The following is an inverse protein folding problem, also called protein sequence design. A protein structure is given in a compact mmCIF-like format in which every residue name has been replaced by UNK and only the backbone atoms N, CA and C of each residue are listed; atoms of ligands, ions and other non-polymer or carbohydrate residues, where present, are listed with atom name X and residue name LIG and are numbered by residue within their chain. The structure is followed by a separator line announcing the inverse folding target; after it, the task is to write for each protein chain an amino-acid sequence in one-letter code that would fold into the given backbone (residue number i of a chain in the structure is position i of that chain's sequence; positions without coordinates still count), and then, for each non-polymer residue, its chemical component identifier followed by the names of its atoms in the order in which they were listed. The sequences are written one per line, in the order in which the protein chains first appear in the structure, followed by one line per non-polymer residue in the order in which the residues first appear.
data_IF_324954853260
#
_entry.id   IF_324954853260
#
_cell.length_a   1.000
_cell.length_b   1.000
_cell.length_c   1.000
_cell.angle_alpha   90.00
_cell.angle_beta   90.00
_cell.angle_gamma   90.00
#
_symmetry.space_group_name_H-M   'P 1'
#
loop_
_entity.id
_entity.type
_entity.pdbx_description
1 polymer ?
#
# COMPACT_ATOMS: atom_id res chain seq x y z
N UNK A 1 18.30 -21.08 11.79
CA UNK A 1 18.34 -19.62 11.44
C UNK A 1 17.94 -19.06 12.59
N UNK A 2 18.93 -17.84 12.72
CA UNK A 2 18.91 -17.08 13.92
C UNK A 2 18.55 -15.31 13.30
N UNK A 3 17.74 -14.53 14.62
CA UNK A 3 17.84 -13.46 14.29
C UNK A 3 18.80 -12.06 13.94
N UNK A 4 20.26 -12.57 13.93
CA UNK A 4 21.44 -11.87 13.44
C UNK A 4 21.45 -12.10 12.19
N UNK A 5 21.18 -13.93 12.05
CA UNK A 5 21.27 -14.33 10.29
C UNK A 5 20.68 -13.53 9.81
N UNK A 6 19.06 -12.88 10.21
CA UNK A 6 18.17 -12.31 9.64
C UNK A 6 18.52 -10.82 9.30
N UNK A 7 19.92 -10.36 10.13
CA UNK A 7 20.15 -9.00 10.39
C UNK A 7 18.98 -7.89 11.08
N UNK A 8 18.43 -9.07 12.21
CA UNK A 8 17.39 -8.22 13.42
C UNK A 8 18.46 -7.97 14.52
N UNK A 9 19.20 -7.31 15.06
CA UNK A 9 20.35 -7.85 16.41
C UNK A 9 19.66 -6.73 16.93
N UNK A 10 17.97 -5.82 17.07
CA UNK A 10 17.27 -5.33 18.06
C UNK A 10 16.99 -6.13 19.51
N UNK A 11 17.24 -5.76 20.49
CA UNK A 11 16.93 -6.50 21.52
C UNK A 11 15.44 -6.43 21.58
N UNK A 12 14.58 -5.57 21.40
CA UNK A 12 13.62 -5.72 21.19
C UNK A 12 12.35 -6.65 20.28
N UNK A 13 13.84 -6.69 19.03
CA UNK A 13 12.53 -8.25 18.03
C UNK A 13 12.54 -9.38 18.98
N UNK A 14 11.18 -9.82 19.09
CA UNK A 14 11.41 -10.58 19.70
C UNK A 14 11.23 -12.31 19.05
N UNK A 15 11.01 -12.16 17.93
CA UNK A 15 11.55 -13.68 16.81
C UNK A 15 11.31 -13.01 15.72
N UNK A 16 11.22 -14.45 14.47
CA UNK A 16 10.68 -13.77 13.30
C UNK A 16 9.93 -15.34 12.68
N UNK A 17 8.97 -15.42 11.73
CA UNK A 17 8.58 -16.66 11.13
C UNK A 17 9.25 -16.39 9.65
N UNK A 18 9.71 -17.29 9.42
CA UNK A 18 10.20 -17.71 8.03
C UNK A 18 9.20 -18.20 6.56
N UNK A 19 9.03 -17.08 5.73
CA UNK A 19 8.69 -18.10 4.41
C UNK A 19 9.47 -18.52 3.70
N UNK A 20 9.93 -19.77 3.27
CA UNK A 20 10.59 -19.90 2.36
C UNK A 20 10.35 -19.64 0.55
N UNK A 21 9.43 -20.06 0.32
CA UNK A 21 8.71 -20.07 -0.46
C UNK A 21 7.49 -18.65 -1.05
N UNK A 22 8.19 -17.89 -1.17
CA UNK A 22 7.76 -16.31 -1.55
C UNK A 22 7.93 -15.34 -2.46
N UNK A 23 7.71 -14.76 -3.13
CA UNK A 23 7.88 -13.77 -4.07
C UNK A 23 7.71 -12.40 -4.01
N UNK A 24 8.59 -11.59 -4.32
CA UNK A 24 8.05 -10.39 -4.49
C UNK A 24 8.26 -9.80 -6.17
N UNK A 25 7.25 -9.14 -6.45
CA UNK A 25 6.99 -8.49 -8.02
C UNK A 25 7.44 -7.23 -8.05
N UNK A 26 7.26 -6.67 -9.37
CA UNK A 26 7.69 -4.99 -9.94
C UNK A 26 5.97 -4.67 -10.40
N UNK A 27 4.65 -4.56 -9.54
CA UNK A 27 3.39 -4.46 -9.94
C UNK A 27 3.55 -3.40 -11.15
N UNK A 28 3.85 -2.35 -11.34
CA UNK A 28 3.98 -1.38 -12.68
C UNK A 28 4.31 -2.46 -13.80
N UNK A 29 5.27 -3.14 -13.71
CA UNK A 29 5.94 -3.69 -14.75
C UNK A 29 5.03 -5.31 -15.47
N UNK A 30 4.79 -5.31 -14.31
CA UNK A 30 3.60 -6.36 -15.01
C UNK A 30 2.45 -5.92 -15.28
N UNK A 31 1.56 -4.89 -14.51
CA UNK A 31 0.48 -4.62 -14.58
C UNK A 31 0.62 -3.47 -17.00
N UNK A 32 1.15 -3.13 -17.19
CA UNK A 32 2.18 -2.52 -18.06
C UNK A 32 2.33 -3.78 -19.42
N UNK A 33 3.33 -4.48 -18.74
CA UNK A 33 3.41 -5.86 -18.98
C UNK A 33 2.30 -6.35 -20.40
N UNK A 34 0.96 -6.74 -19.03
CA UNK A 34 -0.09 -7.21 -19.56
C UNK A 34 -1.00 -6.56 -20.81
N UNK A 35 -1.09 -4.88 -20.65
CA UNK A 35 -1.76 -4.39 -21.18
C UNK A 35 -1.04 -4.41 -22.76
N UNK A 36 0.31 -3.84 -22.67
CA UNK A 36 0.92 -4.14 -24.12
C UNK A 36 0.93 -5.10 -24.62
N UNK A 37 0.62 -6.45 -24.28
CA UNK A 37 0.40 -8.11 -24.67
C UNK A 37 -0.71 -8.06 -25.17
N UNK A 38 -1.86 -7.30 -24.22
CA UNK A 38 -3.53 -6.91 -24.88
C UNK A 38 -3.22 -6.52 -26.07
N UNK A 39 -2.89 -5.28 -26.06
CA UNK A 39 -2.63 -4.06 -27.45
C UNK A 39 -1.76 -4.50 -28.68
N UNK A 40 -1.26 -5.50 -27.99
CA UNK A 40 -0.12 -6.07 -29.20
C UNK A 40 -1.06 -7.27 -29.88
N UNK A 41 -1.80 -8.09 -29.36
CA UNK A 41 -2.30 -9.70 -29.79
C UNK A 41 -3.54 -9.18 -30.23
N UNK A 42 -4.58 -8.08 -29.87
CA UNK A 42 -5.68 -8.24 -30.38
C UNK A 42 -5.70 -6.76 -30.92
N UNK A 43 -7.09 -6.73 -32.14
CA UNK A 43 -6.74 -5.54 -32.62
C UNK A 43 -8.10 -4.37 -32.35
N UNK A 44 -8.23 -2.49 -32.24
CA UNK A 44 -8.65 -1.93 -31.67
C UNK A 44 -10.34 -2.28 -31.47
N UNK A 45 -10.90 -3.11 -32.01
CA UNK A 45 -12.27 -3.15 -32.32
C UNK A 45 -12.17 -3.98 -31.22
N UNK A 46 -11.58 -5.11 -30.73
CA UNK A 46 -11.31 -6.26 -29.48
C UNK A 46 -11.21 -5.76 -28.25
N UNK A 47 -9.97 -5.27 -28.51
CA UNK A 47 -9.17 -4.64 -27.19
C UNK A 47 -8.95 -3.07 -27.17
N UNK A 48 -9.90 -2.15 -26.91
CA UNK A 48 -9.30 -0.30 -26.47
C UNK A 48 -8.72 0.10 -25.32
N UNK A 49 -7.86 0.40 -24.67
CA UNK A 49 -7.23 1.15 -23.81
C UNK A 49 -7.57 2.69 -24.41
N UNK A 50 -8.43 3.26 -23.27
CA UNK A 50 -8.52 4.52 -23.04
C UNK A 50 -8.08 5.11 -21.93
N UNK A 51 -6.52 6.11 -22.07
CA UNK A 51 -6.26 6.51 -20.81
C UNK A 51 -6.72 7.78 -21.02
N UNK A 52 -6.63 8.85 -19.42
CA UNK A 52 -6.80 10.56 -19.51
C UNK A 52 -8.44 10.13 -19.93
N UNK A 53 -9.72 8.98 -19.39
CA UNK A 53 -10.93 9.65 -20.10
C UNK A 53 -11.61 8.36 -18.35
N UNK A 54 -11.72 9.49 -17.60
CA UNK A 54 -12.24 9.51 -16.10
C UNK A 54 -13.57 8.79 -16.75
N UNK A 55 -14.05 7.87 -16.14
CA UNK A 55 -15.67 7.72 -15.85
C UNK A 55 -16.10 8.30 -14.92
N UNK A 56 -17.11 9.52 -14.96
CA UNK A 56 -17.62 10.41 -13.67
C UNK A 56 -19.27 10.03 -13.38
N UNK A 57 -19.99 9.16 -14.35
CA UNK A 57 -20.95 9.22 -13.97
C UNK A 57 -21.01 7.41 -14.51
N UNK A 58 -21.96 6.82 -14.05
CA UNK A 58 -22.56 5.47 -14.71
C UNK A 58 -24.33 5.27 -14.47
N UNK A 59 -24.96 4.81 -15.53
CA UNK A 59 -26.65 4.98 -16.24
C UNK A 59 -26.96 3.39 -16.18
N UNK A 60 -28.00 2.66 -15.46
CA UNK A 60 -28.44 1.84 -16.06
C UNK A 60 -29.94 2.72 -17.22
N UNK A 61 -29.72 2.08 -18.58
CA UNK A 61 -30.65 2.27 -19.36
C UNK A 61 -31.80 1.89 -19.14
N UNK A 62 -33.00 2.33 -19.53
CA UNK A 62 -34.13 1.48 -19.37
C UNK A 62 -34.55 1.54 -20.73
N UNK A 63 -34.63 0.32 -21.08
CA UNK A 63 -35.11 -0.44 -21.99
C UNK A 63 -36.51 -0.36 -22.23
N UNK A 64 -37.20 -0.17 -23.55
CA UNK A 64 -38.19 -0.78 -23.54
C UNK A 64 -38.27 -2.67 -24.30
N UNK A 65 -39.73 -3.25 -23.55
CA UNK A 65 -39.66 -4.65 -23.85
C UNK A 65 -38.85 -5.22 -24.93
N UNK A 66 -37.59 -5.93 -25.04
CA UNK A 66 -36.75 -6.55 -26.26
C UNK A 66 -36.23 -6.35 -25.92
N UNK A 67 -35.26 -5.14 -25.70
CA UNK A 67 -34.12 -4.78 -25.83
C UNK A 67 -32.78 -5.51 -24.75
N UNK A 68 -31.40 -5.78 -24.54
CA UNK A 68 -30.73 -6.10 -24.01
C UNK A 68 -30.52 -5.35 -22.60
N UNK A 69 -29.54 -5.26 -21.02
CA UNK A 69 -29.20 -4.64 -20.73
C UNK A 69 -27.98 -3.77 -21.07
N UNK A 70 -28.21 -2.64 -20.78
CA UNK A 70 -27.21 -1.63 -21.59
C UNK A 70 -26.98 -0.66 -20.15
N UNK A 71 -25.95 -0.24 -20.02
CA UNK A 71 -25.32 0.57 -19.36
C UNK A 71 -24.72 2.13 -19.93
N UNK A 72 -24.53 2.93 -19.28
CA UNK A 72 -23.77 4.13 -20.39
C UNK A 72 -23.18 4.53 -19.19
N UNK A 73 -21.98 4.79 -19.46
CA UNK A 73 -20.81 5.45 -19.06
C UNK A 73 -20.72 7.02 -19.14
N UNK A 74 -20.67 7.71 -18.64
CA UNK A 74 -20.40 9.32 -18.60
C UNK A 74 -18.91 9.41 -19.34
N UNK A 75 -18.18 10.26 -19.52
CA UNK A 75 -16.72 10.60 -19.35
C UNK A 75 -16.74 12.17 -20.30
N UNK A 76 -15.20 12.80 -20.30
CA UNK A 76 -15.22 14.06 -20.30
C UNK A 76 -15.56 14.46 -22.13
N UNK A 77 -14.67 13.11 -22.79
CA UNK A 77 -14.56 12.84 -23.93
C UNK A 77 -15.95 12.38 -25.03
N UNK A 78 -16.73 11.62 -23.69
CA UNK A 78 -18.44 10.96 -24.78
C UNK A 78 -18.66 10.09 -23.79
N UNK A 79 -19.62 9.42 -24.64
CA UNK A 79 -20.52 8.22 -23.28
C UNK A 79 -20.30 7.20 -24.10
N UNK A 80 -20.27 6.14 -23.46
CA UNK A 80 -19.99 4.99 -23.69
C UNK A 80 -20.86 3.74 -22.98
N UNK A 81 -21.50 3.24 -24.00
CA UNK A 81 -22.70 2.01 -23.88
C UNK A 81 -22.22 0.92 -23.99
N UNK A 82 -22.61 0.00 -22.64
CA UNK A 82 -21.51 -1.65 -22.54
C UNK A 82 -23.22 -2.26 -21.82
N UNK A 83 -23.04 -3.48 -22.31
CA UNK A 83 -24.03 -4.36 -21.79
C UNK A 83 -23.36 -4.98 -20.82
N UNK A 84 -22.26 -5.00 -20.63
CA UNK A 84 -21.63 -5.94 -19.43
C UNK A 84 -20.30 -4.73 -18.74
N UNK A 85 -20.50 -4.22 -17.72
CA UNK A 85 -19.68 -3.50 -17.13
C UNK A 85 -18.97 -4.23 -15.75
N UNK A 86 -17.57 -3.82 -15.85
CA UNK A 86 -16.48 -4.44 -14.99
C UNK A 86 -16.21 -3.00 -13.99
N UNK A 87 -16.89 -2.86 -12.79
CA UNK A 87 -16.10 -1.51 -11.78
C UNK A 87 -14.89 -2.59 -11.38
N UNK A 88 -13.39 -1.70 -11.69
CA UNK A 88 -12.17 -2.40 -11.14
C UNK A 88 -12.19 -0.91 -10.68
N UNK A 89 -12.35 -0.08 -10.12
CA UNK A 89 -12.08 1.18 -9.34
C UNK A 89 -11.11 1.41 -8.33
N UNK A 90 -11.07 0.23 -7.56
CA UNK A 90 -11.18 0.43 -6.14
C UNK A 90 -11.43 1.48 -5.12
N UNK A 91 -10.12 2.39 -4.84
CA UNK A 91 -10.63 3.53 -3.97
C UNK A 91 -11.82 4.27 -4.14
N UNK A 92 -12.11 4.16 -5.81
CA UNK A 92 -13.06 5.15 -6.44
C UNK A 92 -14.50 4.73 -6.48
N UNK A 93 -14.21 3.33 -5.57
CA UNK A 93 -16.23 2.60 -5.98
C UNK A 93 -16.96 3.62 -6.03
N UNK A 94 -16.95 4.47 -4.72
CA UNK A 94 -18.18 5.48 -4.35
C UNK A 94 -18.28 6.37 -4.64
N UNK A 95 -18.03 6.85 -5.36
CA UNK A 95 -17.95 7.82 -7.04
C UNK A 95 -18.92 7.71 -7.88
N UNK A 96 -18.84 6.16 -7.98
CA UNK A 96 -19.88 5.51 -9.13
C UNK A 96 -20.66 5.05 -8.30
N UNK A 97 -20.64 4.47 -7.49
CA UNK A 97 -21.99 3.52 -6.57
C UNK A 97 -21.67 4.28 -4.91
N UNK A 98 -22.76 5.20 -5.10
CA UNK A 98 -22.31 5.73 -3.15
C UNK A 98 -22.78 4.81 -2.22
N UNK A 99 -23.51 3.85 -2.40
CA UNK A 99 -24.16 2.69 -1.60
C UNK A 99 -22.82 2.27 -1.05
N UNK A 100 -21.23 2.18 -1.29
CA UNK A 100 -20.10 1.69 -0.96
C UNK A 100 -18.98 2.51 0.03
N UNK A 101 -19.88 3.79 0.01
CA UNK A 101 -18.84 5.07 0.45
C UNK A 101 -18.60 4.34 2.20
N UNK A 102 -18.98 3.42 3.14
CA UNK A 102 -19.22 2.72 3.80
C UNK A 102 -18.61 1.47 4.00
N UNK A 103 -18.58 0.97 2.69
CA UNK A 103 -18.04 -0.38 2.23
C UNK A 103 -16.38 -0.62 2.06
N UNK A 104 -16.43 0.41 1.17
CA UNK A 104 -14.68 0.56 0.40
C UNK A 104 -14.48 1.77 1.17
N UNK A 105 -13.49 2.26 1.54
CA UNK A 105 -13.17 3.18 1.98
C UNK A 105 -11.93 3.52 1.56
N UNK A 106 -10.78 4.60 0.61
CA UNK A 106 -9.66 4.63 -0.05
C UNK A 106 -9.10 5.35 1.52
N UNK A 107 -7.31 4.52 1.20
CA UNK A 107 -6.46 4.56 2.56
C UNK A 107 -5.11 4.99 1.26
N UNK A 108 -4.65 5.91 1.38
CA UNK A 108 -3.43 6.76 1.09
C UNK A 108 -2.19 5.67 2.07
N UNK A 109 -1.33 5.06 0.88
CA UNK A 109 0.01 4.49 1.88
C UNK A 109 0.66 5.67 0.72
N UNK A 110 2.33 4.87 1.67
CA UNK A 110 3.43 6.06 1.37
C UNK A 110 4.44 4.89 1.19
N UNK A 111 5.11 5.31 0.07
CA UNK A 111 6.52 4.41 0.11
C UNK A 111 7.84 5.38 -0.70
N UNK A 112 8.71 4.89 0.36
CA UNK A 112 10.51 5.24 -0.02
C UNK A 112 10.93 4.28 -0.93
N UNK A 113 11.68 4.60 -2.32
CA UNK A 113 12.64 4.49 -2.47
C UNK A 113 13.90 4.84 -1.87
N UNK A 114 14.89 4.22 -1.34
CA UNK A 114 15.87 4.39 -0.63
C UNK A 114 17.19 3.56 -1.06
N UNK A 115 18.29 4.77 -1.02
CA UNK A 115 19.97 4.18 -1.32
C UNK A 115 20.26 2.94 -0.08
N UNK A 116 20.80 1.64 -0.65
CA UNK A 116 21.30 0.97 0.54
C UNK A 116 22.29 1.69 1.39
N UNK A 117 22.73 1.85 1.86
CA UNK A 117 23.87 2.16 2.89
C UNK A 117 24.89 1.34 1.77
N UNK A 118 26.11 1.87 2.09
CA UNK A 118 27.61 1.82 1.24
C UNK A 118 27.95 0.05 1.99
N UNK A 119 28.48 -0.76 1.37
CA UNK A 119 28.83 -1.78 2.82
C UNK A 119 30.13 -1.61 2.92
N UNK A 120 29.98 -1.72 4.32
CA UNK A 120 31.45 -2.09 5.26
C UNK A 120 32.60 -2.93 5.26
N UNK A 121 32.73 -3.32 3.72
CA UNK A 121 33.81 -4.21 3.16
C UNK A 121 35.27 -3.85 4.00
N UNK A 122 35.88 -4.25 4.69
CA UNK A 122 36.90 -4.09 5.64
C UNK A 122 38.41 -4.04 4.60
N UNK A 123 39.22 -3.42 4.59
CA UNK A 123 40.99 -3.66 5.29
C UNK A 123 40.86 -4.17 4.06
N UNK A 124 41.39 -3.91 2.66
CA UNK A 124 42.24 -4.26 2.03
C UNK A 124 43.00 -2.84 1.13
N UNK A 125 44.36 -2.79 1.20
CA UNK A 125 45.30 -1.94 0.22
C UNK A 125 45.52 -2.68 -0.73
N UNK A 126 44.52 -1.72 -1.82
CA UNK A 126 44.87 -2.42 -2.93
C UNK A 126 44.76 -1.08 -3.72
N UNK A 127 45.21 -0.25 -4.12
CA UNK A 127 45.60 1.04 -4.84
C UNK A 127 45.35 0.47 -5.89
N UNK A 128 43.86 0.54 -6.69
CA UNK A 128 44.35 0.31 -8.16
C UNK A 128 43.09 -0.06 -8.63
N UNK A 129 41.84 0.90 -9.37
CA UNK A 129 41.12 0.89 -10.27
C UNK A 129 39.83 0.08 -9.91
N UNK A 130 38.53 0.79 -10.08
CA UNK A 130 37.20 0.81 -9.89
C UNK A 130 36.95 -0.38 -8.71
N UNK A 131 36.90 0.10 -7.82
CA UNK A 131 35.77 -0.29 -6.57
C UNK A 131 34.49 0.58 -6.74
N UNK A 132 33.61 -0.08 -7.54
CA UNK A 132 32.34 0.25 -7.60
C UNK A 132 31.56 0.03 -6.01
N UNK A 133 31.24 1.09 -5.22
CA UNK A 133 31.38 1.34 -4.03
C UNK A 133 29.85 0.26 -3.89
N UNK A 134 30.40 -0.92 -3.20
CA UNK A 134 29.34 -1.89 -3.45
C UNK A 134 28.04 -1.76 -1.89
N UNK A 135 27.10 -1.77 -2.43
CA UNK A 135 25.25 -1.69 -1.90
C UNK A 135 25.30 -2.73 -0.91
N UNK A 136 24.62 -2.19 0.42
CA UNK A 136 24.00 -3.74 1.41
C UNK A 136 23.48 -4.57 0.66
N UNK A 137 23.70 -5.43 0.44
CA UNK A 137 22.23 -6.99 0.11
C UNK A 137 22.08 -7.21 1.18
N UNK A 138 20.21 -7.49 0.69
CA UNK A 138 19.64 -8.18 2.07
C UNK A 138 19.17 -9.43 1.18
N UNK A 139 19.26 -10.70 2.23
CA UNK A 139 18.88 -11.84 1.73
C UNK A 139 17.66 -12.44 1.92
N UNK A 140 16.69 -11.57 2.36
CA UNK A 140 15.29 -11.49 2.37
C UNK A 140 14.67 -10.36 2.33
N UNK A 141 13.54 -10.22 2.15
CA UNK A 141 12.18 -9.39 2.41
C UNK A 141 11.70 -9.43 3.84
N UNK A 142 11.44 -8.15 3.92
CA UNK A 142 10.73 -7.82 5.72
C UNK A 142 9.70 -7.46 5.80
N UNK A 143 8.77 -7.94 6.30
CA UNK A 143 7.80 -7.84 7.08
C UNK A 143 7.83 -6.85 8.22
N UNK A 144 7.48 -6.20 9.28
CA UNK A 144 7.69 -5.94 10.73
C UNK A 144 6.33 -5.93 11.39
N UNK A 145 6.32 -6.69 11.77
CA UNK A 145 4.87 -6.27 12.87
C UNK A 145 5.38 -6.15 14.50
N UNK A 146 4.54 -5.41 15.32
CA UNK A 146 4.74 -5.61 16.98
C UNK A 146 4.14 -3.89 17.04
N UNK A 147 4.93 -3.16 18.34
CA UNK A 147 4.38 -1.78 19.13
C UNK A 147 5.37 -0.72 19.04
N UNK A 148 5.22 0.05 18.29
CA UNK A 148 5.97 1.01 18.95
C UNK A 148 5.36 2.37 19.59
N UNK A 149 6.00 2.82 20.77
CA UNK A 149 6.08 4.05 21.33
C UNK A 149 5.93 4.96 20.96
N UNK A 150 4.83 6.29 20.46
CA UNK A 150 4.78 7.34 20.32
C UNK A 150 5.83 8.20 21.37
N UNK A 151 6.76 8.64 20.49
CA UNK A 151 7.86 9.69 21.03
C UNK A 151 7.28 10.93 20.67
N UNK A 152 5.79 11.18 20.44
CA UNK A 152 5.78 12.23 20.16
C UNK A 152 4.45 12.57 20.99
N UNK A 153 4.27 12.36 22.12
CA UNK A 153 3.34 12.60 23.11
C UNK A 153 3.60 13.83 24.15
N UNK A 154 4.56 14.47 23.30
CA UNK A 154 3.91 16.07 24.05
C UNK A 154 2.90 17.25 23.97
N UNK A 155 2.14 16.89 25.48
CA UNK A 155 1.39 17.79 25.63
C UNK A 155 0.14 17.70 25.90
N UNK A 156 0.47 16.46 27.09
CA UNK A 156 -0.81 16.67 28.48
C UNK A 156 -0.49 15.71 29.34
N UNK A 157 -0.24 16.36 30.70
CA UNK A 157 -0.22 15.71 31.53
C UNK A 157 -1.13 14.55 31.82
N UNK A 158 -1.32 13.25 31.95
CA UNK A 158 -2.40 12.65 32.16
C UNK A 158 -2.66 11.44 31.30
N UNK A 159 -2.34 11.74 30.40
CA UNK A 159 -2.52 10.45 29.14
C UNK A 159 -1.63 9.17 29.11
N UNK A 160 -1.64 8.06 28.91
CA UNK A 160 -1.15 6.46 28.54
C UNK A 160 -0.01 6.80 27.38
N UNK A 161 0.96 6.44 27.74
CA UNK A 161 1.85 6.54 26.03
C UNK A 161 0.85 6.13 25.43
N UNK A 162 0.61 6.56 24.30
CA UNK A 162 -0.07 5.74 22.71
C UNK A 162 0.89 5.08 22.43
N UNK A 163 0.84 3.46 22.15
CA UNK A 163 1.66 2.77 21.41
C UNK A 163 0.40 2.31 20.23
N UNK A 164 1.34 2.72 19.07
CA UNK A 164 1.22 2.21 17.85
C UNK A 164 1.50 1.03 17.33
N UNK A 165 0.84 0.80 16.14
CA UNK A 165 1.71 -0.70 15.68
C UNK A 165 2.27 -0.64 14.59
N UNK A 166 3.37 -1.55 14.43
CA UNK A 166 4.20 -1.29 13.35
C UNK A 166 3.71 -2.28 11.95
N UNK A 167 3.25 -1.39 10.52
CA UNK A 167 2.69 -2.90 9.79
C UNK A 167 4.11 -2.09 8.22
N UNK A 168 5.10 -2.05 8.57
CA UNK A 168 6.39 -1.97 7.67
C UNK A 168 6.41 -2.88 6.74
N UNK A 169 7.07 -2.70 5.66
CA UNK A 169 7.39 -4.08 5.08
C UNK A 169 8.13 -3.29 3.99
N UNK A 170 9.23 -4.16 3.30
CA UNK A 170 10.77 -3.74 2.81
C UNK A 170 10.96 -4.99 2.10
N UNK A 171 11.44 -4.33 0.82
CA UNK A 171 11.66 -5.27 -0.10
C UNK A 171 12.87 -4.93 -0.97
N UNK A 172 13.97 -5.68 -1.21
CA UNK A 172 15.21 -4.70 -2.38
C UNK A 172 15.33 -4.99 -3.55
N UNK A 173 15.50 -4.30 -4.26
CA UNK A 173 15.61 -4.47 -5.95
C UNK A 173 16.76 -5.35 -6.34
N UNK A 174 16.61 -5.85 -7.53
CA UNK A 174 18.42 -6.08 -7.74
C UNK A 174 19.07 -5.20 -7.68
N UNK A 175 20.03 -5.66 -7.28
CA UNK A 175 21.99 -5.28 -7.43
C UNK A 175 22.16 -5.48 -9.18
N UNK A 176 22.78 -4.00 -9.40
CA UNK A 176 23.84 -3.04 -8.71
C UNK A 176 22.64 -2.07 -8.25
N UNK A 177 21.43 -1.24 -9.29
CA UNK A 177 21.14 -0.45 -8.70
C UNK A 177 19.55 -0.66 -7.70
N UNK A 178 19.67 -1.56 -7.12
CA UNK A 178 19.10 -2.03 -6.22
C UNK A 178 18.31 -1.37 -4.75
N UNK A 179 17.73 -0.46 -4.73
CA UNK A 179 17.06 0.18 -4.02
C UNK A 179 16.22 -0.25 -3.06
N UNK A 180 16.34 0.04 -1.52
CA UNK A 180 15.60 -0.93 -0.42
C UNK A 180 13.90 0.01 -0.51
N UNK A 181 13.06 -0.73 -1.29
CA UNK A 181 11.49 -0.66 -1.36
C UNK A 181 11.04 -0.51 0.18
N UNK A 182 10.72 0.68 1.04
CA UNK A 182 9.93 0.42 2.10
C UNK A 182 8.69 0.98 2.03
N UNK A 183 7.28 0.64 2.48
CA UNK A 183 6.76 1.07 2.95
C UNK A 183 5.91 0.55 4.41
N UNK A 184 4.83 1.70 4.60
CA UNK A 184 4.23 1.78 6.25
C UNK A 184 4.06 2.90 6.76
N UNK A 185 4.38 3.18 8.19
CA UNK A 185 4.44 4.50 8.82
C UNK A 185 2.69 5.43 8.67
N UNK A 186 1.75 4.10 8.61
CA UNK A 186 0.14 4.86 8.46
C UNK A 186 -0.29 5.46 9.47
N UNK A 187 0.33 4.79 10.96
CA UNK A 187 -0.19 5.44 12.24
C UNK A 187 0.44 6.92 12.03
N UNK A 188 1.56 7.43 11.37
CA UNK A 188 1.91 8.92 11.66
C UNK A 188 1.08 9.90 10.39
N UNK A 189 0.54 8.96 9.49
CA UNK A 189 -0.08 10.15 8.62
C UNK A 189 -1.43 10.26 8.99
N UNK A 190 -1.92 11.94 8.78
CA UNK A 190 -2.55 12.26 9.08
C UNK A 190 -4.44 11.72 8.56
N UNK A 191 -4.94 11.68 10.35
CA UNK A 191 -5.87 10.91 10.66
C UNK A 191 -5.89 9.14 9.90
N UNK A 192 -4.59 8.57 9.69
CA UNK A 192 -4.18 7.19 9.22
C UNK A 192 -4.25 7.42 8.01
N UNK A 193 -4.51 8.69 7.22
CA UNK A 193 -4.70 8.59 5.42
C UNK A 193 -5.92 7.96 5.04
N UNK A 194 -6.77 7.77 5.95
CA UNK A 194 -8.54 6.74 5.99
C UNK A 194 -8.83 8.16 5.16
N UNK A 195 -9.53 7.75 4.12
CA UNK A 195 -10.63 8.72 2.78
C UNK A 195 -10.09 9.65 2.04
N UNK A 196 -8.56 9.34 2.21
CA UNK A 196 -7.48 10.04 1.30
C UNK A 196 -7.62 8.92 0.02
N UNK A 197 -8.51 10.02 -0.98
CA UNK A 197 -8.54 9.24 -2.37
C UNK A 197 -7.10 10.12 -3.16
N UNK A 198 -6.43 11.50 -2.87
CA UNK A 198 -5.37 11.92 -3.37
C UNK A 198 -4.11 11.44 -3.03
N UNK A 199 -3.00 11.08 -3.97
CA UNK A 199 -2.03 10.22 -4.21
C UNK A 199 -1.10 11.39 -5.05
N UNK A 200 -1.38 12.95 -4.89
CA UNK A 200 -0.52 13.54 -4.88
C UNK A 200 0.62 14.55 -4.42
N UNK A 201 0.35 13.78 -3.14
CA UNK A 201 0.89 14.63 -2.21
C UNK A 201 1.92 13.42 -1.29
N UNK A 202 2.89 13.88 -0.70
CA UNK A 202 3.97 12.85 0.25
C UNK A 202 3.88 13.71 1.76
N UNK A 203 3.77 12.86 2.69
CA UNK A 203 3.31 13.70 4.04
C UNK A 203 4.95 13.61 4.31
N UNK A 204 5.35 14.32 4.82
CA UNK A 204 6.68 14.70 5.28
C UNK A 204 7.45 14.39 6.53
N UNK A 205 6.28 13.91 7.10
CA UNK A 205 6.77 13.23 8.87
C UNK A 205 6.45 11.48 8.48
N UNK A 206 5.81 11.14 7.67
CA UNK A 206 5.87 9.77 7.14
C UNK A 206 6.93 9.25 6.16
N UNK A 207 7.23 9.95 5.36
CA UNK A 207 8.51 10.02 4.34
C UNK A 207 10.17 10.19 5.25
N UNK A 208 9.81 11.13 6.46
CA UNK A 208 11.20 11.25 7.70
C UNK A 208 10.95 10.32 8.49
N UNK A 209 10.27 9.32 8.56
CA UNK A 209 9.95 7.87 9.46
C UNK A 209 10.30 7.07 8.44
N UNK A 210 10.18 7.06 7.32
CA UNK A 210 10.72 5.71 6.56
C UNK A 210 12.02 5.73 6.17
N UNK A 211 12.57 6.76 6.12
CA UNK A 211 13.81 7.28 6.15
C UNK A 211 14.75 7.10 7.20
N UNK A 212 13.75 6.82 8.69
CA UNK A 212 14.86 6.83 9.60
C UNK A 212 14.57 5.24 10.05
N UNK A 213 13.53 4.63 10.19
CA UNK A 213 13.51 3.56 10.98
C UNK A 213 13.80 2.46 11.04
N UNK A 214 14.44 2.04 9.54
CA UNK A 214 14.77 0.57 9.11
C UNK A 214 16.21 0.45 10.36
N UNK A 215 17.01 0.96 10.72
CA UNK A 215 18.47 0.90 11.18
C UNK A 215 18.30 0.11 12.66
N UNK A 216 17.19 0.86 13.14
CA UNK A 216 17.05 0.46 14.61
C UNK A 216 16.77 -1.20 14.96
N UNK A 217 15.86 -1.35 13.84
CA UNK A 217 15.46 -2.50 13.92
C UNK A 217 16.48 -4.20 13.23
N UNK A 218 16.81 -2.91 11.86
CA UNK A 218 17.54 -4.17 10.59
C UNK A 218 19.08 -3.35 10.35
N UNK A 219 19.74 -4.32 10.64
CA UNK A 219 21.13 -4.00 10.25
C UNK A 219 21.61 -4.12 8.71
N UNK A 220 21.50 -2.93 8.27
CA UNK A 220 21.61 -2.43 7.02
C UNK A 220 22.90 -2.24 6.51
N UNK A 221 23.51 -2.25 7.70
CA UNK A 221 25.71 -2.49 7.30
C UNK A 221 25.91 -1.09 6.86
N UNK A 222 25.56 -0.09 7.42
CA UNK A 222 26.28 1.27 7.40
C UNK A 222 28.05 1.17 7.91
N UNK A 223 28.32 1.68 7.20
CA UNK A 223 30.25 2.15 7.36
C UNK A 223 30.02 2.94 8.36
N UNK A 224 30.68 2.70 9.89
CA UNK A 224 30.89 3.40 11.21
C UNK A 224 31.38 4.88 10.85
N UNK A 225 30.13 6.09 10.02
CA UNK A 225 30.51 7.35 10.34
C UNK A 225 31.89 7.65 11.35
N UNK A 226 33.14 7.89 10.95
CA UNK A 226 34.77 7.97 11.40
C UNK A 226 33.97 9.14 12.42
N UNK A 227 33.58 8.77 13.60
CA UNK A 227 34.09 9.77 14.91
C UNK A 227 35.34 10.72 14.86
N UNK A 228 35.59 10.93 13.82
CA UNK A 228 36.58 12.25 14.09
C UNK A 228 36.35 13.26 15.24
N UNK A 229 36.47 12.65 16.42
CA UNK A 229 36.47 13.34 17.66
C UNK A 229 38.04 14.05 17.47
N UNK A 230 38.07 15.27 17.12
CA UNK A 230 39.68 16.23 16.40
C UNK A 230 40.41 16.62 17.95
N UNK A 231 40.72 15.71 18.58
CA UNK A 231 41.43 15.56 19.76
C UNK A 231 42.66 16.70 19.24
N UNK A 232 42.62 18.20 19.24
CA UNK A 232 43.57 19.37 19.06
C UNK A 232 43.36 19.76 20.48
N UNK A 233 44.11 20.32 21.21
CA UNK A 233 44.35 21.35 22.08
C UNK A 233 45.61 22.11 21.57
N UNK A 234 45.37 23.44 21.88
CA UNK A 234 46.22 24.49 22.17
C UNK A 234 45.07 25.60 22.53
N UNK A 235 45.26 26.38 23.67
CA UNK A 235 44.81 27.27 24.36
C UNK A 235 44.60 28.97 23.70
N UNK A 236 43.75 29.39 24.00
CA UNK A 236 43.23 30.96 24.14
C UNK A 236 42.19 31.47 24.70
N UNK A 237 42.16 32.04 25.97
CA UNK A 237 40.67 32.44 26.66
C UNK A 237 40.29 33.66 25.73
N UNK A 238 38.98 33.55 25.57
CA UNK A 238 38.08 34.66 25.75
C UNK A 238 36.60 33.99 26.07
N UNK A 239 35.70 34.73 26.90
CA UNK A 239 34.54 34.73 27.16
C UNK A 239 33.65 34.93 26.20
N UNK A 240 32.39 34.06 26.24
CA UNK A 240 31.14 34.42 25.76
C UNK A 240 30.65 33.15 25.61
N UNK A 241 29.25 33.18 25.90
CA UNK A 241 28.14 32.26 26.89
C UNK A 241 27.12 31.77 25.26
N UNK A 242 27.54 30.90 25.37
CA UNK A 242 25.98 29.70 24.17
C UNK A 242 26.02 28.93 24.74
N UNK A 243 24.40 28.58 24.67
CA UNK A 243 23.72 27.62 25.15
C UNK A 243 23.98 26.06 24.51
N UNK A 244 24.51 25.37 25.45
CA UNK A 244 24.74 23.71 24.79
C UNK A 244 23.55 23.29 24.75
N UNK A 245 23.30 23.84 23.31
CA UNK A 245 21.86 22.00 22.54
C UNK A 245 22.90 20.89 22.91
N UNK A 246 22.08 19.75 23.32
CA UNK A 246 22.54 18.94 23.59
C UNK A 246 22.34 18.13 21.97
N UNK A 247 23.48 18.07 21.15
CA UNK A 247 23.60 17.11 19.97
C UNK A 247 22.61 15.59 20.87
N UNK A 248 21.41 15.50 19.95
CA UNK A 248 20.45 13.97 19.74
C UNK A 248 21.11 13.21 18.96
N UNK A 249 21.75 12.54 19.59
CA UNK A 249 22.41 10.98 18.75
C UNK A 249 21.76 10.16 18.11
N UNK A 250 20.75 11.29 16.87
CA UNK A 250 20.02 10.65 15.63
C UNK A 250 21.20 10.08 14.52
N UNK A 251 20.73 8.88 14.52
CA UNK A 251 21.34 8.39 13.50
C UNK A 251 21.18 8.97 11.69
N UNK A 252 21.91 8.82 10.80
CA UNK A 252 21.30 10.28 9.88
C UNK A 252 20.20 9.08 9.16
N UNK A 253 19.70 10.04 8.36
CA UNK A 253 18.93 9.36 7.16
C UNK A 253 19.18 8.67 5.96
N UNK A 254 18.26 7.95 5.94
CA UNK A 254 18.28 7.12 4.16
C UNK A 254 18.37 7.87 3.87
N UNK A 255 18.76 8.10 2.53
CA UNK A 255 18.88 8.83 1.12
C UNK A 255 17.72 8.58 0.35
N UNK A 256 16.49 9.08 0.09
CA UNK A 256 15.55 8.49 -0.76
C UNK A 256 15.52 9.05 -2.57
N UNK A 257 16.04 8.09 -2.89
CA UNK A 257 15.94 8.39 -4.73
C UNK A 257 14.51 8.84 -4.94
N UNK A 258 13.66 8.58 -4.46
CA UNK A 258 11.98 8.54 -4.99
C UNK A 258 11.08 8.35 -3.55
N UNK A 259 9.83 9.18 -3.43
CA UNK A 259 9.44 9.00 -2.58
C UNK A 259 8.21 9.37 -3.33
N UNK A 260 6.67 8.25 -3.10
CA UNK A 260 5.36 8.54 -3.79
C UNK A 260 4.49 8.14 -2.82
N UNK A 261 3.40 8.34 -2.93
CA UNK A 261 1.96 7.99 -2.55
C UNK A 261 1.08 7.18 -3.70
N UNK A 262 -0.01 5.95 -3.37
CA UNK A 262 -1.04 5.19 -3.80
C UNK A 262 -2.46 5.15 -2.64
N UNK A 263 -2.82 5.27 -3.64
CA UNK A 263 -4.11 5.06 -3.18
C UNK A 263 -4.81 3.48 -2.66
N UNK A 264 -5.21 2.47 -1.49
CA UNK A 264 -5.42 1.36 -1.31
C UNK A 264 -6.64 1.59 -1.05
N UNK A 265 -7.72 0.34 -1.03
CA UNK A 265 -8.90 0.45 -0.53
C UNK A 265 -9.33 -0.58 0.48
N UNK A 266 -9.73 -0.47 1.28
CA UNK A 266 -10.28 -0.79 2.25
C UNK A 266 -11.61 -1.48 2.64
N UNK A 267 -11.64 -2.69 2.48
CA UNK A 267 -13.45 -3.20 2.76
C UNK A 267 -13.23 -3.33 4.48
N UNK A 268 -14.45 -3.05 4.17
CA UNK A 268 -15.27 -2.71 5.64
C UNK A 268 -15.45 -4.06 6.72
N UNK A 269 -14.95 -5.03 5.71
CA UNK A 269 -14.97 -6.45 6.23
C UNK A 269 -13.91 -6.99 6.01
N UNK A 270 -13.10 -6.61 5.33
CA UNK A 270 -11.67 -7.14 5.12
C UNK A 270 -11.26 -7.98 3.96
N UNK A 271 -12.22 -8.13 3.15
CA UNK A 271 -12.18 -9.18 2.17
C UNK A 271 -13.12 -8.54 0.41
N UNK A 272 -12.02 -8.47 -0.47
CA UNK A 272 -12.70 -7.57 -1.86
C UNK A 272 -14.20 -8.15 -2.11
N UNK A 273 -14.76 -7.17 -2.82
CA UNK A 273 -16.06 -7.38 -3.48
C UNK A 273 -15.94 -7.92 -4.58
N UNK A 274 -16.49 -9.00 -5.10
CA UNK A 274 -16.01 -9.90 -6.24
C UNK A 274 -17.93 -9.61 -6.98
N UNK A 275 -17.86 -9.76 -8.34
CA UNK A 275 -19.01 -10.60 -8.89
C UNK A 275 -19.87 -9.59 -8.90
N UNK A 276 -20.65 -9.91 -9.75
CA UNK A 276 -22.27 -8.70 -10.09
C UNK A 276 -22.51 -7.66 -8.82
N UNK A 277 -22.86 -6.63 -8.97
CA UNK A 277 -23.28 -5.95 -8.03
C UNK A 277 -25.03 -5.71 -7.71
N UNK A 278 -25.55 -6.28 -6.69
CA UNK A 278 -26.87 -6.17 -6.23
C UNK A 278 -27.50 -4.61 -6.35
N UNK A 279 -28.71 -4.63 -6.83
CA UNK A 279 -29.49 -3.45 -7.47
C UNK A 279 -29.92 -2.58 -6.01
N UNK A 280 -29.86 -3.30 -4.65
CA UNK A 280 -29.89 -2.37 -3.54
C UNK A 280 -28.09 -1.38 -3.33
N UNK A 281 -27.50 -2.41 -4.02
CA UNK A 281 -25.97 -0.99 -3.63
C UNK A 281 -25.64 -0.49 -4.83
N UNK A 282 -26.89 0.11 -5.74
CA UNK A 282 -26.85 0.66 -7.29
C UNK A 282 -26.49 -0.02 -8.40
N UNK A 283 -26.11 -1.24 -8.20
CA UNK A 283 -26.16 -2.36 -9.69
C UNK A 283 -27.30 -2.44 -10.11
N UNK A 284 -27.06 -4.06 -10.51
CA UNK A 284 -28.50 -4.52 -11.09
C UNK A 284 -27.50 -5.43 -12.54
N UNK A 285 -28.66 -6.05 -13.44
CA UNK A 285 -27.84 -6.95 -14.57
C UNK A 285 -26.88 -6.48 -15.14
N UNK A 286 -26.03 -6.85 -15.68
CA UNK A 286 -24.91 -6.34 -16.89
C UNK A 286 -23.90 -5.68 -15.49
N UNK A 287 -23.96 -5.40 -14.21
CA UNK A 287 -22.98 -4.39 -13.28
C UNK A 287 -22.39 -5.55 -12.65
N UNK A 288 -20.91 -5.34 -12.75
CA UNK A 288 -19.77 -6.27 -11.85
C UNK A 288 -18.94 -5.62 -11.10
N UNK A 289 -18.24 -6.13 -10.37
CA UNK A 289 -17.32 -5.26 -9.48
C UNK A 289 -15.63 -6.18 -9.47
N UNK A 290 -15.00 -5.72 -9.04
CA UNK A 290 -13.89 -6.28 -8.32
C UNK A 290 -13.01 -4.92 -7.95
N UNK A 291 -13.16 -4.89 -6.66
CA UNK A 291 -12.43 -3.71 -5.35
C UNK A 291 -12.34 -3.73 -4.33
N UNK A 292 -12.19 -3.34 -3.98
CA UNK A 292 -12.02 -3.21 -2.27
C UNK A 292 -10.83 -4.51 -1.66
N UNK A 293 -9.44 -4.57 -1.99
CA UNK A 293 -8.86 -5.62 -1.88
C UNK A 293 -7.69 -5.53 -0.81
N UNK A 294 -8.18 -4.31 0.23
CA UNK A 294 -7.46 -4.08 1.94
C UNK A 294 -5.95 -3.93 1.57
N UNK A 295 -5.16 -3.57 0.70
CA UNK A 295 -3.98 -3.85 0.92
C UNK A 295 -3.27 -5.15 0.39
N UNK A 296 -4.22 -5.81 -0.01
CA UNK A 296 -3.31 -7.65 -0.77
C UNK A 296 -4.03 -7.79 -2.09
N UNK A 297 -4.14 -6.47 -2.57
CA UNK A 297 -4.50 -6.27 -4.09
C UNK A 297 -3.93 -7.14 -4.92
N UNK A 298 -2.11 -7.44 -5.21
CA UNK A 298 -1.48 -8.30 -6.01
C UNK A 298 -1.44 -9.53 -5.72
N UNK A 299 -1.74 -10.01 -4.69
CA UNK A 299 -1.96 -11.60 -4.22
C UNK A 299 -3.19 -12.43 -4.72
N UNK A 300 -4.20 -11.24 -4.97
CA UNK A 300 -5.68 -11.58 -5.03
C UNK A 300 -6.10 -11.51 -6.37
N UNK A 301 -6.04 -10.82 -7.04
CA UNK A 301 -5.99 -9.90 -8.29
C UNK A 301 -6.34 -10.76 -9.69
N UNK A 302 -5.44 -11.60 -9.81
CA UNK A 302 -5.40 -12.52 -10.91
C UNK A 302 -6.47 -13.18 -11.51
N UNK A 303 -6.62 -14.18 -10.08
CA UNK A 303 -7.82 -15.01 -9.63
C UNK A 303 -9.01 -14.42 -9.60
N UNK A 304 -8.84 -13.45 -8.39
CA UNK A 304 -10.13 -12.48 -8.71
C UNK A 304 -10.47 -11.97 -10.46
N UNK A 305 -9.87 -11.46 -11.15
CA UNK A 305 -10.00 -10.98 -12.41
C UNK A 305 -10.69 -12.26 -13.25
N UNK A 306 -9.90 -13.29 -13.46
CA UNK A 306 -10.39 -14.40 -13.90
C UNK A 306 -11.63 -14.66 -13.35
N UNK A 307 -12.03 -15.19 -11.82
CA UNK A 307 -13.28 -14.85 -11.54
C UNK A 307 -14.53 -14.45 -11.93
N UNK A 308 -14.35 -13.31 -11.82
CA UNK A 308 -15.46 -12.50 -12.03
C UNK A 308 -15.55 -12.61 -13.56
N UNK A 309 -14.33 -12.51 -14.66
CA UNK A 309 -14.74 -12.73 -16.04
C UNK A 309 -15.51 -13.93 -16.81
N UNK A 310 -15.59 -15.13 -15.72
CA UNK A 310 -16.07 -16.02 -15.93
C UNK A 310 -17.56 -16.08 -15.32
N UNK A 311 -18.23 -15.35 -14.51
CA UNK A 311 -19.18 -14.40 -13.93
C UNK A 311 -19.74 -13.53 -15.19
N UNK A 312 -18.93 -12.54 -15.72
CA UNK A 312 -19.44 -12.30 -16.43
C UNK A 312 -19.93 -12.73 -18.12
N UNK A 313 -19.64 -13.74 -18.26
CA UNK A 313 -19.38 -14.70 -19.19
C UNK A 313 -20.65 -15.61 -18.98
N UNK A 314 -20.83 -15.82 -18.29
CA UNK A 314 -21.92 -17.00 -17.63
C UNK A 314 -23.39 -16.82 -18.07
N UNK A 315 -24.10 -17.71 -18.43
CA UNK A 315 -25.67 -17.58 -18.95
C UNK A 315 -26.36 -17.32 -17.06
N UNK A 316 -27.30 -16.79 -17.40
CA UNK A 316 -28.21 -16.23 -15.92
C UNK A 316 -28.47 -17.80 -15.31
N UNK A 317 -28.08 -17.60 -14.17
CA UNK A 317 -28.32 -19.02 -12.89
C UNK A 317 -27.64 -19.57 -12.67
N UNK A 318 -26.10 -19.41 -13.36
CA UNK A 318 -24.63 -19.76 -13.06
C UNK A 318 -24.18 -19.64 -11.70
N UNK A 319 -24.02 -20.17 -10.74
CA UNK A 319 -23.47 -20.27 -9.23
C UNK A 319 -22.40 -19.76 -8.73
N UNK A 320 -22.14 -18.73 -7.96
CA UNK A 320 -21.04 -17.53 -7.75
C UNK A 320 -20.00 -19.03 -7.59
N UNK A 321 -20.01 -19.74 -7.18
CA UNK A 321 -19.13 -21.15 -6.60
C UNK A 321 -18.48 -21.65 -7.78
N UNK A 322 -19.06 -21.39 -8.91
CA UNK A 322 -18.51 -22.54 -10.12
C UNK A 322 -16.82 -21.49 -10.63
N UNK A 323 -16.71 -20.41 -10.27
CA UNK A 323 -15.60 -19.22 -10.91
C UNK A 323 -14.87 -19.34 -10.02
N UNK A 324 -14.72 -20.00 -8.97
CA UNK A 324 -13.18 -20.24 -8.05
C UNK A 324 -13.39 -18.79 -6.98
N UNK A 325 -14.20 -18.04 -6.87
CA UNK A 325 -14.32 -16.59 -6.24
C UNK A 325 -15.51 -17.09 -4.88
N UNK A 326 -14.05 -17.24 -3.38
CA UNK A 326 -14.85 -17.22 -2.31
C UNK A 326 -15.95 -16.38 -1.77
N UNK A 327 -17.00 -17.30 -1.20
CA UNK A 327 -18.34 -16.79 -1.18
C UNK A 327 -17.84 -15.93 -0.18
N UNK A 328 -17.34 -15.44 0.90
CA UNK A 328 -17.30 -14.23 1.46
C UNK A 328 -16.76 -13.40 0.53
N UNK A 329 -15.96 -13.50 -0.25
CA UNK A 329 -15.63 -12.07 -1.81
C UNK A 329 -16.94 -11.79 -2.44
N UNK A 330 -18.06 -12.47 -2.29
CA UNK A 330 -19.27 -12.20 -3.18
C UNK A 330 -19.97 -11.21 -3.12
N UNK A 331 -20.11 -9.96 -3.87
CA UNK A 331 -20.84 -8.80 -3.71
C UNK A 331 -22.54 -9.05 -3.49
N UNK A 332 -23.09 -9.23 -2.38
CA UNK A 332 -24.56 -9.41 -1.97
C UNK A 332 -24.85 -8.57 -1.22
N UNK A 333 -25.93 -8.21 -1.02
CA UNK A 333 -26.76 -7.07 -0.07
C UNK A 333 -26.64 -7.79 1.46
N UNK A 334 -26.52 -8.92 1.48
CA UNK A 334 -26.89 -9.58 2.43
C UNK A 334 -25.11 -9.16 3.34
N UNK A 335 -24.33 -9.48 2.57
CA UNK A 335 -22.97 -8.89 3.27
C UNK A 335 -22.73 -7.77 3.51
N UNK A 336 -23.22 -6.74 2.40
CA UNK A 336 -23.66 -5.40 2.87
C UNK A 336 -23.93 -5.27 4.21
N UNK A 337 -25.12 -5.36 4.54
CA UNK A 337 -26.32 -5.39 5.58
C UNK A 337 -25.37 -5.93 6.68
N UNK A 338 -24.73 -7.32 6.88
CA UNK A 338 -23.84 -8.35 8.08
C UNK A 338 -22.25 -7.18 8.30
N UNK A 339 -21.74 -6.81 7.07
CA UNK A 339 -20.30 -5.75 7.23
C UNK A 339 -21.08 -4.18 8.33
N UNK A 340 -22.30 -4.30 7.87
CA UNK A 340 -22.55 -2.88 8.59
C UNK A 340 -23.20 -2.72 10.16
N UNK A 341 -23.62 -4.32 10.44
CA UNK A 341 -24.23 -4.58 11.38
C UNK A 341 -22.94 -5.26 12.32
N UNK A 342 -22.39 -5.95 12.13
CA UNK A 342 -20.69 -6.01 12.55
C UNK A 342 -19.61 -4.95 13.01
N UNK A 343 -19.41 -4.18 12.14
CA UNK A 343 -18.75 -3.08 12.06
C UNK A 343 -19.13 -2.11 12.60
N UNK A 344 -20.35 -1.81 12.54
CA UNK A 344 -21.41 -0.24 13.49
C UNK A 344 -21.51 0.69 11.96
N UNK A 345 -21.89 1.75 12.10
CA UNK A 345 -21.78 3.19 11.26
C UNK A 345 -20.68 3.66 11.18
N UNK A 346 -19.91 4.00 9.90
CA UNK A 346 -18.65 4.50 9.51
C UNK A 346 -19.23 6.09 9.87
N UNK A 347 -18.27 6.84 10.52
CA UNK A 347 -18.74 8.47 10.84
C UNK A 347 -18.11 8.80 9.17
N UNK A 348 -18.49 9.93 9.36
CA UNK A 348 -18.15 10.97 7.75
C UNK A 348 -16.60 10.76 7.98
N UNK A 349 -16.22 10.01 7.29
CA UNK A 349 -14.55 9.65 6.86
C UNK A 349 -13.16 10.06 7.32
N UNK A 350 -13.36 10.91 8.77
CA UNK A 350 -12.53 11.60 9.73
C UNK A 350 -12.49 10.30 10.66
N UNK A 351 -13.05 9.03 11.05
CA UNK A 351 -13.13 8.81 12.34
C UNK A 351 -12.93 7.22 12.19
N UNK A 352 -12.33 6.34 11.57
CA UNK A 352 -12.73 4.85 11.74
C UNK A 352 -11.35 4.31 12.65
N UNK A 353 -11.72 4.45 13.67
CA UNK A 353 -11.08 4.21 14.56
C UNK A 353 -11.17 2.40 14.70
N UNK A 354 -12.63 2.35 13.96
CA UNK A 354 -13.10 0.50 14.05
C UNK A 354 -12.17 -0.32 12.96
N UNK A 355 -11.93 0.29 11.94
CA UNK A 355 -11.21 -0.38 11.07
C UNK A 355 -9.92 -0.67 11.31
N UNK A 356 -9.35 0.20 11.94
CA UNK A 356 -8.03 -0.12 12.64
C UNK A 356 -7.68 -0.67 13.78
N UNK A 357 -9.01 -0.33 14.63
CA UNK A 357 -8.51 -1.30 15.95
C UNK A 357 -8.24 -3.06 15.66
N UNK A 358 -8.64 -3.65 14.45
CA UNK A 358 -8.66 -5.25 14.78
C UNK A 358 -6.92 -5.20 13.74
N UNK A 359 -6.51 -4.20 13.29
CA UNK A 359 -5.05 -4.48 13.24
C UNK A 359 -4.25 -4.20 14.12
N UNK A 360 -4.92 -3.66 14.98
CA UNK A 360 -4.10 -3.79 16.68
C UNK A 360 -4.42 -5.33 17.68
N UNK A 361 -5.12 -5.76 16.94
CA UNK A 361 -5.16 -7.50 18.07
C UNK A 361 -4.88 -8.79 17.11
N UNK A 362 -3.97 -8.50 16.06
CA UNK A 362 -3.71 -9.90 15.43
C UNK A 362 -1.94 -10.02 15.56
#
# INVERSE_FOLDING_TARGET
MTLSALRLPHPAVKGAIVQRHAASMWPYKLVCWVLERLLATYPPEEFNLQTNTPVTRLIKRAVDSGGGHCWIAHTPRGTITADRVLLATNGHTSHLLPAFSDLIVPVRGQIGALLPPLSSSSSSSSLLLSQQAQRVQLDASYVFFGTVEDEHGEGQAGMSTSTSTRDEYLVQRPLPNGELILGGGRNLAKNMAVGEWRDDEVEPQVARYLRSELEPVLDVGRAAAASTASTASTASATTASTSTEAASNKQPELEATMEWTGIMAYSRDHGPWIGAVPSALGGGSGLFMAAGFTGHGMPRCALAGRGVARMMLASAGAGVQDHGIPEEFVATAARAEEARRRWGPVGTVDGMKALIADLKEV
#
